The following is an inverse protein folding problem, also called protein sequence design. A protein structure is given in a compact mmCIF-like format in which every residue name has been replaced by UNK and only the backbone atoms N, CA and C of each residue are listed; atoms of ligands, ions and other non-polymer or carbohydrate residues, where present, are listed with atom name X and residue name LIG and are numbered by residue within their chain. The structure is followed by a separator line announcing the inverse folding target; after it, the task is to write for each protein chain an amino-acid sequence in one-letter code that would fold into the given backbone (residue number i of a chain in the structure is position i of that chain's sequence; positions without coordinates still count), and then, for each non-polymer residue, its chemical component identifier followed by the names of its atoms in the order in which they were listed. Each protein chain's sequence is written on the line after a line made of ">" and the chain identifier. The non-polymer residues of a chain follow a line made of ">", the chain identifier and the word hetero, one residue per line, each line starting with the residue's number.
data_IF_049427401779
#
_entry.id   IF_049427401779
#
_cell.length_a   1.000
_cell.length_b   1.000
_cell.length_c   1.000
_cell.angle_alpha   90.00
_cell.angle_beta   90.00
_cell.angle_gamma   90.00
#
_symmetry.space_group_name_H-M   'P 1'
#
loop_
_entity.id
_entity.type
_entity.pdbx_description
1 polymer ?
#
# COMPACT_ATOMS: atom_id res chain seq x y z
N UNK A 1 26.44 -10.45 -8.23
CA UNK A 1 25.62 -11.51 -7.45
C UNK A 1 24.27 -11.34 -7.48
N UNK A 2 23.30 -11.85 -8.52
CA UNK A 2 22.19 -11.48 -8.79
C UNK A 2 21.25 -12.74 -7.97
N UNK A 3 20.71 -12.21 -7.24
CA UNK A 3 19.83 -13.20 -6.34
C UNK A 3 18.98 -13.72 -7.35
N UNK A 4 18.78 -15.19 -8.01
CA UNK A 4 18.00 -15.70 -8.79
C UNK A 4 16.80 -16.38 -7.78
N UNK A 5 16.00 -15.35 -7.93
CA UNK A 5 14.25 -15.67 -7.73
C UNK A 5 14.14 -15.49 -5.74
N UNK A 6 12.90 -15.93 -5.78
CA UNK A 6 12.59 -15.56 -4.57
C UNK A 6 13.25 -16.26 -3.14
N UNK A 7 13.35 -17.17 -3.35
CA UNK A 7 14.40 -18.50 -2.30
C UNK A 7 15.51 -18.11 -2.05
N UNK A 8 16.40 -17.71 -3.04
CA UNK A 8 17.66 -16.82 -2.76
C UNK A 8 17.23 -15.39 -1.82
N UNK A 9 16.18 -14.63 -2.14
CA UNK A 9 15.86 -13.38 -1.02
C UNK A 9 15.97 -13.66 0.32
N UNK A 10 15.09 -14.80 0.23
CA UNK A 10 14.55 -15.16 1.86
C UNK A 10 15.50 -15.64 2.24
N UNK A 11 16.19 -16.47 1.92
CA UNK A 11 17.36 -16.79 2.30
C UNK A 11 18.63 -15.66 3.13
N UNK A 12 18.74 -14.82 2.23
CA UNK A 12 19.76 -13.69 2.79
C UNK A 12 19.19 -12.81 3.54
N UNK A 13 17.87 -12.52 3.67
CA UNK A 13 16.33 -11.88 4.60
C UNK A 13 16.93 -12.37 5.73
N UNK A 14 16.88 -14.30 5.75
CA UNK A 14 16.90 -14.77 7.18
C UNK A 14 18.69 -14.29 8.06
N UNK A 15 19.37 -14.06 6.87
CA UNK A 15 21.20 -13.98 7.92
C UNK A 15 20.77 -12.48 8.33
N UNK A 16 20.35 -11.46 8.06
CA UNK A 16 20.35 -10.18 8.66
C UNK A 16 19.47 -10.96 9.83
N UNK A 17 19.52 -9.84 10.98
CA UNK A 17 19.46 -9.16 12.70
C UNK A 17 17.65 -9.24 12.40
N UNK A 18 16.72 -9.71 13.32
CA UNK A 18 15.45 -9.54 12.97
C UNK A 18 15.09 -8.06 13.40
N UNK A 19 15.56 -7.51 13.53
CA UNK A 19 15.26 -5.98 13.25
C UNK A 19 15.53 -5.38 12.31
N UNK A 20 16.78 -5.73 11.53
CA UNK A 20 17.01 -5.28 10.11
C UNK A 20 16.09 -6.09 9.47
N UNK A 21 15.90 -6.84 8.90
CA UNK A 21 14.89 -7.97 8.85
C UNK A 21 13.51 -7.00 8.65
N UNK A 22 12.69 -7.05 9.67
CA UNK A 22 11.85 -5.59 9.51
C UNK A 22 11.75 -4.62 8.84
N UNK A 23 12.67 -3.70 9.70
CA UNK A 23 12.82 -2.48 8.43
C UNK A 23 13.15 -2.82 7.01
N UNK A 24 13.82 -3.51 6.83
CA UNK A 24 13.70 -3.78 5.35
C UNK A 24 12.41 -4.10 4.84
N UNK A 25 11.81 -5.29 5.40
CA UNK A 25 10.55 -5.82 4.90
C UNK A 25 9.56 -4.81 4.66
N UNK A 26 9.39 -3.71 5.78
CA UNK A 26 8.19 -2.92 5.71
C UNK A 26 8.53 -1.87 4.46
N UNK A 27 10.39 -1.40 4.40
CA UNK A 27 10.31 -0.47 2.90
C UNK A 27 10.01 -1.27 2.06
N UNK A 28 9.89 -2.15 1.79
CA UNK A 28 9.84 -3.28 0.55
C UNK A 28 8.12 -3.17 0.32
N UNK A 29 7.41 -3.49 1.05
CA UNK A 29 6.43 -3.38 1.45
C UNK A 29 5.33 -2.05 1.18
N UNK A 30 6.27 -1.01 1.47
CA UNK A 30 5.76 0.46 1.03
C UNK A 30 6.06 1.20 -0.09
N UNK A 31 7.06 0.02 -0.92
CA UNK A 31 7.44 0.26 -2.23
C UNK A 31 6.46 -0.30 -3.08
N UNK A 32 6.03 -1.41 -2.66
CA UNK A 32 4.70 -2.14 -3.08
C UNK A 32 3.49 -1.50 -3.54
N UNK A 33 3.14 -0.89 -2.10
CA UNK A 33 1.91 -0.13 -2.35
C UNK A 33 1.94 1.04 -3.37
N UNK A 34 3.53 2.18 -3.19
CA UNK A 34 2.74 2.97 -4.81
C UNK A 34 2.26 2.84 -5.72
N UNK A 35 2.78 2.19 -6.27
CA UNK A 35 1.97 1.84 -7.71
C UNK A 35 0.53 2.13 -7.91
N UNK A 36 0.06 1.00 -6.68
CA UNK A 36 -1.28 0.86 -6.39
C UNK A 36 -2.08 1.98 -5.90
N UNK A 37 -1.25 2.80 -5.10
CA UNK A 37 -2.01 3.93 -4.47
C UNK A 37 -1.62 4.89 -5.75
N UNK A 38 -0.74 5.35 -6.61
CA UNK A 38 -0.94 5.91 -7.66
C UNK A 38 -2.02 5.76 -8.14
N UNK A 39 -2.35 4.65 -9.33
CA UNK A 39 -3.20 4.04 -9.50
C UNK A 39 -4.38 4.62 -9.36
N UNK A 40 -4.70 3.93 -7.66
CA UNK A 40 -6.00 4.45 -6.91
C UNK A 40 -6.21 5.88 -7.06
N UNK A 41 -5.32 6.71 -6.54
CA UNK A 41 -5.55 8.35 -7.04
C UNK A 41 -5.76 8.78 -8.62
N UNK A 42 -4.91 7.92 -9.52
CA UNK A 42 -5.78 8.20 -10.99
C UNK A 42 -6.60 8.11 -11.31
N UNK A 43 -7.63 6.73 -10.69
CA UNK A 43 -8.97 6.60 -10.62
C UNK A 43 -9.95 7.46 -9.84
N UNK A 44 -9.37 8.06 -8.66
CA UNK A 44 -9.75 8.51 -8.00
C UNK A 44 -10.41 10.09 -8.18
N UNK A 45 -9.48 10.73 -8.84
CA UNK A 45 -10.02 11.86 -9.55
C UNK A 45 -10.88 12.11 -10.40
N UNK A 46 -11.75 11.06 -11.12
CA UNK A 46 -13.19 11.19 -11.39
C UNK A 46 -14.21 11.50 -10.68
N UNK A 47 -14.14 11.25 -9.45
CA UNK A 47 -15.12 11.66 -8.10
C UNK A 47 -14.91 13.28 -7.81
N UNK A 48 -13.84 13.93 -8.44
CA UNK A 48 -13.23 15.03 -7.52
C UNK A 48 -14.43 15.98 -8.79
N UNK A 49 -15.16 17.07 -7.85
CA UNK A 49 -16.03 18.32 -8.58
C UNK A 49 -15.12 19.16 -8.32
N UNK A 50 -15.24 20.03 -9.79
CA UNK A 50 -13.89 21.10 -10.30
C UNK A 50 -14.73 22.42 -9.10
N UNK A 51 -16.25 22.46 -8.72
CA UNK A 51 -16.75 23.79 -7.97
C UNK A 51 -16.28 23.45 -6.20
N UNK A 52 -15.87 21.82 -5.99
CA UNK A 52 -15.41 22.19 -4.52
C UNK A 52 -13.79 22.71 -4.21
N UNK A 53 -13.64 22.53 -3.44
CA UNK A 53 -11.91 22.64 -3.10
C UNK A 53 -12.07 20.71 -2.83
N UNK A 54 -12.36 20.05 -2.65
CA UNK A 54 -12.06 18.60 -2.28
C UNK A 54 -11.60 17.79 -3.32
N UNK A 55 -11.43 16.82 -2.97
CA UNK A 55 -10.11 16.32 -4.17
C UNK A 55 -10.31 15.25 -3.35
N UNK A 56 -11.00 13.75 -3.62
CA UNK A 56 -11.01 12.34 -3.35
C UNK A 56 -9.68 11.57 -3.57
N UNK A 57 -8.92 11.99 -4.32
CA UNK A 57 -7.72 11.38 -4.66
C UNK A 57 -6.82 11.62 -3.48
N UNK A 58 -6.65 12.91 -2.96
CA UNK A 58 -6.04 13.41 -1.72
C UNK A 58 -5.77 12.63 -0.54
N UNK A 59 -7.52 12.00 0.01
CA UNK A 59 -7.46 11.28 1.02
C UNK A 59 -6.91 9.09 0.67
N UNK A 60 -6.57 8.95 -0.34
CA UNK A 60 -6.11 8.21 -0.94
C UNK A 60 -4.57 7.61 -0.69
N UNK A 61 -4.38 6.92 0.87
CA UNK A 61 -2.74 7.06 2.18
C UNK A 61 -3.07 5.73 1.88
N UNK A 62 -1.14 5.60 2.34
CA UNK A 62 -0.65 3.98 2.35
C UNK A 62 -0.39 4.00 3.99
N UNK A 63 -1.15 2.81 4.79
CA UNK A 63 -1.16 2.95 6.31
C UNK A 63 -0.39 1.00 6.56
N UNK A 64 0.52 1.29 7.92
CA UNK A 64 0.86 0.32 7.84
C UNK A 64 -0.58 -0.42 8.53
N UNK A 65 -0.54 -2.21 8.51
CA UNK A 65 -1.31 -2.74 8.96
C UNK A 65 -1.40 -3.19 11.07
N UNK A 66 -1.91 -3.16 11.54
CA UNK A 66 -1.80 -3.17 12.81
C UNK A 66 -1.38 -5.04 13.07
N UNK A 67 -0.80 -5.55 14.17
CA UNK A 67 -0.22 -6.82 14.05
C UNK A 67 -1.34 -7.66 14.65
N UNK A 68 -2.13 -7.49 14.94
CA UNK A 68 -3.52 -8.47 14.95
C UNK A 68 -4.15 -9.06 13.72
N UNK A 69 -4.43 -7.51 12.54
CA UNK A 69 -4.57 -7.77 11.43
C UNK A 69 -4.15 -8.97 10.28
N UNK A 70 -2.77 -8.37 10.68
CA UNK A 70 -1.23 -9.17 9.43
C UNK A 70 -1.66 -10.36 10.42
N UNK A 71 -1.02 -10.91 11.34
CA UNK A 71 -1.65 -11.91 12.26
C UNK A 71 -2.50 -13.13 11.65
N UNK A 72 -4.11 -12.54 11.47
CA UNK A 72 -4.88 -13.05 10.61
C UNK A 72 -4.64 -13.82 9.34
N UNK A 73 -3.97 -13.14 9.00
CA UNK A 73 -3.19 -13.53 7.39
C UNK A 73 -2.06 -14.21 7.20
N UNK A 74 -1.79 -14.61 8.75
CA UNK A 74 -0.42 -15.46 8.43
C UNK A 74 1.08 -14.83 8.71
N UNK A 75 1.01 -13.57 8.37
CA UNK A 75 1.98 -12.37 8.50
C UNK A 75 2.66 -11.59 9.78
N UNK A 76 3.69 -11.00 9.97
CA UNK A 76 3.71 -10.35 10.70
C UNK A 76 4.35 -8.83 10.42
N UNK A 77 4.35 -8.75 8.95
CA UNK A 77 4.14 -7.16 8.35
C UNK A 77 3.14 -7.19 7.48
N UNK A 78 2.22 -5.81 7.55
CA UNK A 78 1.71 -5.50 6.50
C UNK A 78 1.36 -4.05 5.94
N UNK A 79 1.30 -3.76 4.63
CA UNK A 79 1.15 -2.01 4.60
C UNK A 79 0.06 -2.52 3.87
N UNK A 80 -1.09 -1.53 3.48
CA UNK A 80 -2.56 -1.46 2.66
C UNK A 80 -2.58 0.04 2.42
N UNK A 81 -3.00 0.41 1.28
CA UNK A 81 -3.78 1.47 0.36
C UNK A 81 -5.02 1.33 0.99
N UNK A 82 -5.69 2.93 1.60
CA UNK A 82 -7.10 2.91 1.91
C UNK A 82 -7.30 4.67 1.82
N UNK A 83 -8.50 5.08 2.24
CA UNK A 83 -9.07 5.99 2.10
C UNK A 83 -9.15 6.39 3.85
N UNK A 84 -7.91 7.36 3.99
CA UNK A 84 -7.97 7.98 5.37
C UNK A 84 -9.42 8.54 6.13
N UNK A 85 -9.25 8.31 7.21
CA UNK A 85 -10.68 8.88 7.97
C UNK A 85 -10.51 10.32 8.13
N UNK A 86 -11.60 11.36 8.29
CA UNK A 86 -11.75 12.71 8.11
C UNK A 86 -12.76 13.08 8.97
N UNK A 87 -12.95 13.70 9.54
CA UNK A 87 -14.31 14.29 10.62
C UNK A 87 -15.27 15.17 9.55
N UNK A 88 -16.36 15.11 9.60
CA UNK A 88 -17.66 16.19 9.14
C UNK A 88 -16.84 17.38 9.70
N UNK A 89 -17.12 18.33 8.28
CA UNK A 89 -16.40 19.73 8.40
C UNK A 89 -14.58 19.80 8.07
N UNK A 90 -13.91 18.45 7.97
CA UNK A 90 -12.86 18.53 7.30
C UNK A 90 -12.91 18.47 5.99
N UNK A 91 -11.94 19.03 5.17
CA UNK A 91 -11.33 18.76 4.03
C UNK A 91 -11.59 16.96 3.05
N UNK A 92 -12.11 17.73 2.43
CA UNK A 92 -12.04 15.84 1.63
C UNK A 92 -13.49 14.46 2.33
N UNK A 93 -13.72 15.48 3.81
CA UNK A 93 -14.38 14.33 4.33
C UNK A 93 -15.70 13.10 3.99
N UNK A 94 -16.09 13.55 2.47
CA UNK A 94 -16.53 12.71 2.00
C UNK A 94 -16.25 11.59 0.92
N UNK A 95 -14.55 11.49 1.07
CA UNK A 95 -14.08 10.67 0.01
C UNK A 95 -14.41 8.81 0.86
N UNK A 96 -14.59 9.13 1.66
CA UNK A 96 -14.90 7.76 2.24
C UNK A 96 -15.94 6.96 1.81
N UNK A 97 -17.21 7.86 1.90
CA UNK A 97 -18.24 7.39 1.15
C UNK A 97 -18.20 7.11 -0.17
N UNK A 98 -17.55 8.64 -1.29
CA UNK A 98 -18.00 7.74 -2.37
C UNK A 98 -17.26 6.13 -3.09
N UNK A 99 -15.81 6.13 -1.73
CA UNK A 99 -14.93 5.10 -2.23
C UNK A 99 -15.42 3.88 -1.58
N UNK A 100 -15.98 3.63 -0.22
CA UNK A 100 -16.02 2.65 0.59
C UNK A 100 -17.82 2.59 0.30
N UNK A 101 -18.59 3.45 0.00
CA UNK A 101 -20.30 3.50 0.62
C UNK A 101 -20.92 3.77 0.98
N UNK A 102 -21.93 3.58 1.42
CA UNK A 102 -23.08 3.80 2.69
C UNK A 102 -23.98 2.84 2.62
N UNK A 103 -25.15 2.93 3.52
CA UNK A 103 -26.18 2.19 3.21
C UNK A 103 -27.42 2.85 1.80
N UNK A 104 -27.20 4.08 1.61
CA UNK A 104 -27.58 4.70 0.47
C UNK A 104 -27.10 5.29 -0.52
N UNK A 105 -25.71 4.79 -0.73
CA UNK A 105 -24.44 5.08 -1.79
C UNK A 105 -23.63 4.17 -2.23
N UNK A 106 -23.83 3.39 -2.99
CA UNK A 106 -23.04 2.31 -3.78
C UNK A 106 -21.23 2.55 -3.98
N UNK A 107 -21.03 1.09 -3.43
CA UNK A 107 -19.02 1.52 -3.31
C UNK A 107 -18.73 1.89 -4.28
N UNK A 108 -17.78 2.64 -4.61
CA UNK A 108 -16.66 2.77 -5.79
C UNK A 108 -15.43 1.56 -5.65
N UNK A 109 -15.43 1.02 -6.25
CA UNK A 109 -13.93 -0.59 -5.57
C UNK A 109 -12.91 0.24 -6.14
N UNK A 110 -12.45 1.46 -6.24
CA UNK A 110 -10.99 1.72 -6.73
C UNK A 110 -10.62 1.08 -6.27
N UNK A 111 -9.76 1.09 -4.75
CA UNK A 111 -8.78 0.33 -4.06
C UNK A 111 -8.60 -1.14 -4.74
N UNK A 112 -9.82 -1.49 -4.86
CA UNK A 112 -9.07 -3.12 -5.24
C UNK A 112 -8.88 -3.51 -6.88
N UNK A 113 -9.79 -2.59 -7.52
CA UNK A 113 -9.41 -2.36 -9.02
C UNK A 113 -8.17 -2.19 -9.47
N UNK A 114 -7.59 -0.99 -8.43
CA UNK A 114 -6.45 -0.54 -8.87
C UNK A 114 -5.48 -1.23 -7.90
N UNK A 115 -5.77 -2.23 -6.80
CA UNK A 115 -4.58 -3.37 -6.61
C UNK A 115 -4.54 -4.50 -7.34
N UNK A 116 -5.55 -4.68 -7.80
CA UNK A 116 -5.78 -6.00 -9.39
C UNK A 116 -4.67 -5.27 -10.49
N UNK A 117 -5.15 -3.83 -10.94
CA UNK A 117 -4.17 -3.46 -12.15
C UNK A 117 -3.01 -3.35 -11.78
N UNK A 118 -2.74 -3.09 -10.64
CA UNK A 118 -0.73 -2.76 -10.14
C UNK A 118 -0.23 -4.14 -9.68
N UNK A 119 -1.11 -5.49 -9.34
CA UNK A 119 -0.67 -6.42 -9.30
C UNK A 119 1.27 -6.71 -9.20
N UNK A 120 1.10 -6.77 -10.60
CA UNK A 120 2.47 -7.20 -11.08
C UNK A 120 3.51 -6.30 -10.97
N UNK A 121 3.20 -5.12 -10.90
CA UNK A 121 4.18 -3.84 -10.26
C UNK A 121 4.80 -3.80 -9.37
N UNK A 122 3.39 -3.73 -8.25
CA UNK A 122 3.88 -3.90 -6.90
C UNK A 122 4.57 -5.16 -6.48
N UNK A 123 4.60 -6.20 -7.18
CA UNK A 123 5.26 -7.19 -6.64
C UNK A 123 6.99 -7.01 -7.41
N UNK A 124 6.74 -6.79 -8.58
CA UNK A 124 8.42 -6.11 -9.08
C UNK A 124 8.95 -5.68 -8.18
N UNK A 125 7.88 -3.74 -7.61
CA UNK A 125 8.66 -3.10 -6.40
C UNK A 125 9.11 -3.40 -5.23
N UNK A 126 7.88 -4.38 -4.80
CA UNK A 126 7.99 -5.69 -3.56
C UNK A 126 9.83 -6.08 -3.56
N UNK A 127 10.01 -6.72 -4.72
CA UNK A 127 11.28 -7.68 -4.37
C UNK A 127 12.49 -6.94 -4.82
N UNK A 128 12.15 -5.88 -5.59
CA UNK A 128 13.79 -5.20 -6.16
C UNK A 128 13.97 -4.05 -4.73
N UNK A 129 13.34 -3.77 -4.06
CA UNK A 129 13.28 -2.35 -2.74
C UNK A 129 13.96 -3.65 -2.12
N UNK A 130 13.08 -4.60 -1.70
CA UNK A 130 13.87 -5.81 -0.49
C UNK A 130 15.27 -5.92 -0.99
N UNK A 131 15.21 -6.49 -2.12
CA UNK A 131 16.74 -7.02 -2.55
C UNK A 131 17.56 -6.06 -2.60
N UNK A 132 17.71 -4.84 -2.73
CA UNK A 132 18.12 -3.56 -2.80
C UNK A 132 18.40 -3.76 -1.01
N UNK A 133 17.37 -3.71 -0.25
CA UNK A 133 17.87 -2.81 1.27
C UNK A 133 18.55 -4.27 1.84
N UNK A 134 18.28 -5.53 1.97
CA UNK A 134 19.42 -6.35 2.13
C UNK A 134 20.66 -5.96 1.75
N UNK A 135 20.86 -5.65 0.38
CA UNK A 135 22.59 -5.42 0.27
C UNK A 135 22.97 -4.48 1.27
N UNK A 136 22.41 -3.53 0.93
CA UNK A 136 22.51 -2.15 1.97
C UNK A 136 22.83 -2.77 2.82
N UNK A 137 22.91 -4.05 3.91
CA UNK A 137 22.91 -4.26 5.00
C UNK A 137 24.51 -5.71 4.94
N UNK A 138 24.54 -5.96 3.57
CA UNK A 138 25.68 -6.97 3.69
C UNK A 138 27.04 -5.87 3.06
N UNK A 139 26.65 -5.18 2.43
CA UNK A 139 27.71 -4.22 2.09
C UNK A 139 28.29 -3.22 3.12
#
# INVERSE_FOLDING_TARGET
>A
MKVEGLEGIKRSLSELDAKVQKKVTRHALRAAAKPIQAEARRQAKQFDRPETPDRVWKQITTRSLPKRAVKASGGDLGVAVGVKDSKPGETFHYAKFVLLGTSQIQANPVLRRSADTKQTEALNAFADDLWDGIRKQTE
#
